data_IF_207118052832
#
_entry.id   IF_207118052832
#
_cell.length_a   1.000
_cell.length_b   1.000
_cell.length_c   1.000
_cell.angle_alpha   90.00
_cell.angle_beta   90.00
_cell.angle_gamma   90.00
#
_symmetry.space_group_name_H-M   'P 1'
#
loop_
_entity.id
_entity.type
_entity.pdbx_description
1 polymer ?
#
# COMPACT_ATOMS: atom_id res chain seq x y z
N UNK A 1 26.89 -34.06 -9.18
CA UNK A 1 25.83 -34.04 -9.71
C UNK A 1 25.06 -33.41 -8.96
N UNK A 2 24.42 -32.36 -8.83
CA UNK A 2 23.66 -31.24 -8.65
C UNK A 2 22.39 -31.53 -8.29
N UNK A 3 21.60 -31.60 -6.72
CA UNK A 3 20.55 -32.40 -6.66
C UNK A 3 19.90 -30.82 -6.42
N UNK A 4 18.90 -31.26 -7.36
CA UNK A 4 17.26 -31.02 -7.78
C UNK A 4 17.29 -30.17 -6.78
N UNK A 5 17.11 -30.17 -5.21
CA UNK A 5 16.52 -29.69 -4.40
C UNK A 5 17.26 -28.13 -3.94
N UNK A 6 18.56 -28.52 -4.22
CA UNK A 6 19.63 -26.86 -3.78
C UNK A 6 19.30 -25.99 -4.59
N UNK A 7 18.27 -26.30 -6.15
CA UNK A 7 17.93 -25.32 -7.15
C UNK A 7 17.15 -24.76 -6.40
N UNK A 8 16.03 -25.11 -6.19
CA UNK A 8 14.51 -24.86 -5.04
C UNK A 8 15.05 -23.83 -3.92
N UNK A 9 15.74 -24.02 -3.32
CA UNK A 9 16.84 -23.22 -2.20
C UNK A 9 16.91 -22.07 -3.25
N UNK A 10 17.69 -22.33 -4.09
CA UNK A 10 18.12 -20.53 -4.89
C UNK A 10 17.32 -20.16 -5.54
N UNK A 11 15.88 -20.99 -5.46
CA UNK A 11 14.64 -19.68 -5.69
C UNK A 11 13.86 -19.04 -4.58
N UNK A 12 14.01 -19.16 -3.73
CA UNK A 12 14.01 -18.67 -2.58
C UNK A 12 14.69 -17.69 -1.88
N UNK A 13 16.10 -17.67 -2.06
CA UNK A 13 17.15 -16.37 -1.91
C UNK A 13 16.80 -15.46 -2.71
N UNK A 14 15.62 -14.84 -3.23
CA UNK A 14 15.69 -13.89 -4.47
C UNK A 14 15.93 -12.29 -3.42
N UNK A 15 17.00 -12.12 -3.88
CA UNK A 15 17.74 -10.43 -3.39
C UNK A 15 16.91 -9.63 -3.10
N UNK A 16 16.29 -9.50 -2.41
CA UNK A 16 15.43 -8.20 -2.08
C UNK A 16 16.64 -6.96 -2.47
N UNK A 17 15.74 -5.58 -3.57
CA UNK A 17 17.13 -5.31 -3.99
C UNK A 17 17.40 -4.32 -2.61
N UNK A 18 18.78 -4.49 -2.29
CA UNK A 18 19.36 -4.19 -0.87
C UNK A 18 19.61 -3.00 -0.93
N UNK A 19 18.60 -2.66 0.12
CA UNK A 19 18.52 -1.19 0.38
C UNK A 19 19.74 -0.34 -0.01
N UNK A 20 20.02 -0.04 -1.27
CA UNK A 20 20.53 1.21 -1.33
C UNK A 20 20.26 2.46 -1.83
N UNK A 21 18.48 2.43 -1.69
CA UNK A 21 17.56 3.45 -1.63
C UNK A 21 17.80 4.14 -0.63
N UNK A 22 18.55 5.29 0.02
CA UNK A 22 18.21 5.97 1.27
C UNK A 22 17.18 6.84 1.82
N UNK A 23 16.38 6.75 0.75
CA UNK A 23 14.87 7.35 1.35
C UNK A 23 13.62 6.45 1.05
N UNK A 24 12.70 6.53 1.58
CA UNK A 24 11.54 5.80 1.25
C UNK A 24 10.94 6.22 -0.04
N UNK A 25 10.96 7.84 0.07
CA UNK A 25 10.42 7.48 -1.68
C UNK A 25 11.37 6.84 -2.60
N UNK A 26 12.61 6.97 -2.44
CA UNK A 26 13.12 6.38 -3.73
C UNK A 26 13.06 4.42 -3.34
N UNK A 27 13.00 4.20 -2.36
CA UNK A 27 12.53 2.53 -2.41
C UNK A 27 11.17 2.61 -2.54
N UNK A 28 10.44 3.07 -2.62
CA UNK A 28 8.72 3.05 -3.24
C UNK A 28 8.84 3.25 -4.49
N UNK A 29 9.84 3.52 -5.24
CA UNK A 29 9.81 3.79 -6.49
C UNK A 29 10.19 2.19 -7.50
N UNK A 30 10.91 2.11 -6.53
CA UNK A 30 11.33 0.51 -7.09
C UNK A 30 10.45 -0.07 -6.76
N UNK A 31 10.00 -0.19 -5.39
CA UNK A 31 8.77 -1.46 -5.11
C UNK A 31 7.66 -1.03 -6.33
N UNK A 32 7.48 -0.08 -5.93
CA UNK A 32 5.86 0.17 -6.82
C UNK A 32 5.94 -0.26 -8.51
N UNK A 33 6.99 0.19 -9.03
CA UNK A 33 7.10 -0.64 -10.49
C UNK A 33 6.74 -1.61 -10.89
N UNK A 34 6.77 -2.68 -9.60
CA UNK A 34 6.72 -4.21 -9.79
C UNK A 34 5.27 -4.22 -9.69
N UNK A 35 4.43 -3.47 -8.21
CA UNK A 35 3.60 -3.96 -7.53
C UNK A 35 2.14 -3.30 -8.10
N UNK A 36 2.60 -1.87 -8.83
CA UNK A 36 1.48 -1.27 -9.11
C UNK A 36 0.03 -2.02 -9.59
N UNK A 37 0.07 -2.83 -10.51
CA UNK A 37 -0.67 -3.90 -11.52
C UNK A 37 -1.74 -4.13 -10.42
N UNK A 38 -1.26 -4.89 -9.21
CA UNK A 38 -2.06 -5.20 -8.04
C UNK A 38 -2.75 -4.75 -7.09
N UNK A 39 -2.64 -3.19 -7.19
CA UNK A 39 -3.41 -1.79 -6.69
C UNK A 39 -4.63 -1.82 -6.91
N UNK A 40 -5.87 -1.89 -5.84
CA UNK A 40 -7.40 -1.59 -6.46
C UNK A 40 -7.25 -0.34 -6.48
N UNK A 41 -8.33 0.22 -6.76
CA UNK A 41 -9.28 1.58 -7.35
C UNK A 41 -9.20 2.06 -6.46
N UNK A 42 -9.32 3.54 -6.28
CA UNK A 42 -10.21 4.55 -4.93
C UNK A 42 -11.72 4.77 -5.59
N UNK A 43 -11.89 4.24 -6.18
CA UNK A 43 -13.69 4.12 -6.33
C UNK A 43 -14.25 2.81 -5.33
N UNK A 44 -13.71 1.73 -5.01
CA UNK A 44 -13.58 0.73 -4.38
C UNK A 44 -13.73 1.23 -3.06
N UNK A 45 -13.99 1.69 -2.44
CA UNK A 45 -14.33 2.83 -0.74
C UNK A 45 -13.78 1.59 -0.07
N UNK A 46 -14.24 0.17 -0.06
CA UNK A 46 -14.34 -0.61 0.76
C UNK A 46 -12.89 -0.93 1.62
N UNK A 47 -11.85 -0.79 0.53
CA UNK A 47 -9.95 -0.82 0.67
C UNK A 47 -9.81 0.03 2.05
N UNK A 48 -10.60 1.08 2.17
CA UNK A 48 -9.79 2.29 2.55
C UNK A 48 -10.90 3.31 3.84
N UNK A 49 -12.30 2.93 3.66
CA UNK A 49 -13.60 3.21 4.10
C UNK A 49 -14.02 2.32 5.01
N UNK A 50 -14.38 2.60 6.35
CA UNK A 50 -14.67 1.81 7.67
C UNK A 50 -15.86 2.12 7.90
N UNK A 51 -17.09 1.86 8.18
CA UNK A 51 -17.64 2.59 9.52
C UNK A 51 -17.06 2.32 10.58
N UNK A 52 -16.65 3.88 11.65
CA UNK A 52 -16.13 3.84 12.90
C UNK A 52 -14.56 4.16 12.68
N UNK A 53 -14.54 4.26 11.23
CA UNK A 53 -13.38 4.47 10.93
C UNK A 53 -12.36 3.63 11.11
N UNK A 54 -11.09 3.30 9.40
CA UNK A 54 -10.09 2.56 9.47
C UNK A 54 -9.02 3.64 9.80
N UNK A 55 -8.08 2.82 11.08
CA UNK A 55 -6.77 3.85 11.04
C UNK A 55 -6.00 3.12 10.25
N UNK A 56 -5.42 4.20 9.51
CA UNK A 56 -5.03 4.49 8.33
C UNK A 56 -2.97 5.05 9.20
N UNK A 57 -2.42 4.79 9.72
CA UNK A 57 -0.93 4.97 10.14
C UNK A 57 0.06 5.85 9.23
N UNK A 58 0.46 6.58 9.32
CA UNK A 58 1.50 7.83 8.77
C UNK A 58 2.67 7.33 8.84
N UNK A 59 3.58 6.15 7.99
CA UNK A 59 5.22 6.09 7.85
C UNK A 59 6.02 6.99 6.82
N UNK A 60 6.88 7.04 7.94
CA UNK A 60 8.29 8.61 7.38
C UNK A 60 9.47 8.00 7.22
N UNK A 61 10.21 8.71 6.57
CA UNK A 61 11.42 8.41 6.95
C UNK A 61 12.26 9.40 7.29
N UNK A 62 11.30 10.67 8.06
CA UNK A 62 12.23 11.25 9.29
C UNK A 62 12.41 10.81 10.05
N UNK A 63 13.87 11.04 11.05
CA UNK A 63 14.37 11.10 12.05
C UNK A 63 13.91 11.35 13.43
N UNK A 64 13.60 12.68 12.97
CA UNK A 64 12.31 13.45 13.57
C UNK A 64 11.33 13.07 13.96
N UNK A 65 10.57 11.99 13.40
CA UNK A 65 9.32 11.73 12.85
C UNK A 65 8.95 10.91 14.35
N UNK A 66 8.60 11.52 15.51
CA UNK A 66 8.06 10.33 16.59
C UNK A 66 6.59 10.71 16.72
N UNK A 67 5.83 11.37 16.65
CA UNK A 67 4.48 11.30 16.47
C UNK A 67 3.13 10.03 15.80
N UNK A 68 2.63 10.17 16.18
CA UNK A 68 2.14 8.76 15.71
C UNK A 68 0.54 9.61 14.92
N UNK A 69 0.73 9.62 13.92
CA UNK A 69 -0.24 10.34 12.90
C UNK A 69 -0.69 9.53 12.15
N UNK A 70 -2.42 9.38 12.68
CA UNK A 70 -3.67 8.33 12.15
C UNK A 70 -4.52 9.30 11.29
N UNK A 71 -4.71 8.48 9.98
CA UNK A 71 -5.86 9.36 9.12
C UNK A 71 -7.18 8.25 8.97
N UNK A 72 -8.40 8.60 8.66
CA UNK A 72 -9.15 8.33 8.76
C UNK A 72 -10.43 8.54 7.84
N UNK A 73 -10.54 7.67 6.70
CA UNK A 73 -11.60 8.10 5.78
C UNK A 73 -12.83 7.88 5.91
N UNK A 74 -13.51 8.22 6.66
CA UNK A 74 -15.05 8.10 6.59
C UNK A 74 -16.13 7.75 5.74
N UNK A 75 -17.00 7.63 5.64
CA UNK A 75 -18.10 7.90 4.64
C UNK A 75 -18.47 9.04 4.69
N UNK A 76 -19.18 9.48 3.43
CA UNK A 76 -19.25 10.81 3.16
C UNK A 76 -18.57 11.83 3.12
N UNK A 77 -17.38 11.71 3.09
CA UNK A 77 -15.98 12.20 2.63
C UNK A 77 -15.76 12.96 3.92
N UNK A 78 -16.20 12.28 4.89
CA UNK A 78 -15.71 12.80 6.64
C UNK A 78 -14.30 12.12 6.58
N UNK A 79 -13.16 13.29 6.56
CA UNK A 79 -11.37 12.68 6.93
C UNK A 79 -11.32 13.50 8.41
N UNK A 80 -10.72 12.42 9.35
CA UNK A 80 -10.07 13.32 10.62
C UNK A 80 -8.76 12.12 10.52
N UNK A 81 -7.69 13.68 11.16
CA UNK A 81 -6.60 12.97 11.01
C UNK A 81 -5.97 13.54 13.15
N UNK A 82 -5.59 12.07 13.54
CA UNK A 82 -4.94 12.29 14.86
C UNK A 82 -3.72 12.35 14.99
N UNK A 83 -3.78 13.31 15.57
CA UNK A 83 -1.64 13.43 16.09
C UNK A 83 -1.60 13.45 17.21
N UNK A 84 -0.72 12.33 17.85
CA UNK A 84 -0.57 11.77 19.06
C UNK A 84 -2.35 11.86 19.96
N UNK A 85 -3.40 11.54 19.72
CA UNK A 85 -4.59 11.85 19.80
C UNK A 85 -5.18 12.73 19.94
N UNK A 86 -5.04 13.76 19.20
CA UNK A 86 -5.30 14.96 18.71
C UNK A 86 -6.51 14.92 17.45
N UNK A 87 -7.47 15.01 17.61
CA UNK A 87 -7.90 14.91 16.13
C UNK A 87 -8.23 16.42 15.52
N UNK A 88 -8.08 16.58 14.44
CA UNK A 88 -8.70 17.41 13.28
C UNK A 88 -9.38 16.99 12.22
N UNK A 89 -10.78 17.54 12.38
CA UNK A 89 -11.31 17.32 11.27
C UNK A 89 -11.57 17.76 9.85
N UNK A 90 -11.61 17.05 8.93
CA UNK A 90 -11.65 17.47 7.29
C UNK A 90 -12.84 17.12 6.13
N UNK A 91 -11.89 16.88 5.50
CA UNK A 91 -13.14 16.60 4.55
C UNK A 91 -11.96 15.87 3.02
N UNK A 92 -12.56 14.89 2.54
CA UNK A 92 -11.69 14.05 1.48
C UNK A 92 -13.07 14.07 0.10
N UNK A 93 -12.49 13.75 -0.98
CA UNK A 93 -13.26 13.35 -2.37
C UNK A 93 -12.11 12.58 -3.27
N UNK A 94 -13.13 11.97 -4.13
CA UNK A 94 -12.52 11.81 -5.29
C UNK A 94 -12.64 12.46 -6.68
N UNK A 95 -12.07 12.87 -7.88
CA UNK A 95 -12.50 13.17 -9.13
C UNK A 95 -12.27 11.91 -9.66
N UNK A 96 -13.92 12.44 -10.08
CA UNK A 96 -14.95 11.60 -10.85
C UNK A 96 -14.10 11.09 -12.01
N UNK A 97 -14.30 9.91 -12.43
CA UNK A 97 -13.18 9.19 -13.87
C UNK A 97 -12.25 9.07 -13.39
N UNK A 98 -11.31 9.20 -12.19
CA UNK A 98 -9.90 9.37 -12.07
C UNK A 98 -9.56 8.47 -10.70
N UNK A 99 -8.26 8.48 -10.44
CA UNK A 99 -7.23 7.29 -9.00
C UNK A 99 -7.11 8.85 -8.75
N UNK A 100 -7.79 10.02 -8.59
CA UNK A 100 -7.46 11.63 -7.90
C UNK A 100 -8.21 11.26 -6.94
N UNK A 101 -7.51 11.89 -5.46
CA UNK A 101 -8.31 12.02 -4.20
C UNK A 101 -7.70 13.57 -3.84
N UNK A 102 -8.77 14.09 -3.21
CA UNK A 102 -8.59 15.61 -2.63
C UNK A 102 -8.87 15.43 -1.32
N UNK A 103 -7.53 15.79 -0.34
CA UNK A 103 -7.68 16.01 0.85
C UNK A 103 -7.59 17.42 1.47
N UNK A 104 -8.91 17.69 2.20
CA UNK A 104 -9.07 19.06 2.87
C UNK A 104 -8.79 19.23 4.41
N UNK A 105 -7.90 19.41 4.92
CA UNK A 105 -7.54 19.76 6.50
C UNK A 105 -7.31 21.23 7.01
N UNK A 106 -8.34 21.34 8.19
CA UNK A 106 -8.18 22.35 8.92
C UNK A 106 -9.16 23.15 8.14
N UNK A 107 -10.36 24.01 9.73
CA UNK A 107 -11.55 24.34 8.68
C UNK A 107 -12.31 24.61 10.28
N UNK A 108 -12.01 24.82 10.83
CA UNK A 108 -12.91 25.51 12.16
C UNK A 108 -12.22 26.56 12.60
N UNK A 109 -12.95 27.95 12.71
CA UNK A 109 -13.12 29.13 12.72
C UNK A 109 -11.84 30.19 12.86
N UNK A 110 -10.79 30.01 11.88
CA UNK A 110 -9.57 31.12 11.29
C UNK A 110 -8.46 30.46 10.67
N UNK A 111 -8.26 29.76 10.44
CA UNK A 111 -7.10 29.08 9.28
C UNK A 111 -7.66 28.75 8.13
N UNK A 112 -7.40 29.42 6.90
CA UNK A 112 -7.31 28.47 5.90
C UNK A 112 -7.31 26.77 5.72
N UNK A 113 -7.98 26.75 5.04
CA UNK A 113 -8.28 24.70 4.88
C UNK A 113 -6.89 24.57 3.80
N UNK A 114 -6.61 23.90 4.25
CA UNK A 114 -5.36 23.31 3.58
C UNK A 114 -6.00 21.91 2.58
N UNK A 115 -6.03 22.53 0.94
CA UNK A 115 -6.58 21.79 -0.06
C UNK A 115 -5.31 21.14 -0.73
N UNK A 116 -5.22 19.37 -0.75
CA UNK A 116 -4.08 18.68 -1.59
C UNK A 116 -4.71 17.91 -2.24
N UNK A 117 -4.42 17.73 -3.31
CA UNK A 117 -4.65 16.71 -4.35
C UNK A 117 -3.11 15.60 -4.99
N UNK A 118 -3.94 14.27 -4.47
CA UNK A 118 -3.42 13.35 -4.47
C UNK A 118 -3.64 12.81 -5.87
N UNK A 119 -2.80 11.28 -6.32
CA UNK A 119 -3.01 10.35 -7.35
C UNK A 119 -3.29 9.22 -6.46
N UNK A 120 -3.62 7.83 -6.81
CA UNK A 120 -3.22 7.03 -6.00
C UNK A 120 -2.19 6.37 -6.92
N UNK A 121 -1.08 6.02 -6.08
CA UNK A 121 0.49 4.99 -6.22
C UNK A 121 -0.54 3.34 -5.81
N UNK A 122 -0.20 3.32 -4.74
CA UNK A 122 -1.11 1.56 -4.64
C UNK A 122 -1.72 1.87 -2.97
N UNK A 123 -2.95 0.74 -3.40
CA UNK A 123 -3.79 0.41 -2.40
C UNK A 123 -4.30 -1.03 -2.42
N UNK A 124 -4.45 -1.31 -1.04
CA UNK A 124 -4.83 -2.65 -1.04
C UNK A 124 -5.95 -2.83 0.38
N UNK A 125 -5.98 -3.68 1.38
CA UNK A 125 -6.43 -3.95 2.55
C UNK A 125 -5.31 -3.32 3.27
N UNK A 126 -4.15 -3.29 3.51
CA UNK A 126 -3.14 -3.20 4.60
C UNK A 126 -2.07 -1.91 4.30
N UNK A 127 -2.01 -1.37 2.93
CA UNK A 127 -1.32 -0.12 2.26
C UNK A 127 -2.12 0.73 1.87
N UNK A 128 -2.14 1.98 2.16
CA UNK A 128 -2.36 3.24 1.18
C UNK A 128 -1.24 3.85 1.13
N UNK A 129 -1.06 4.14 -0.10
CA UNK A 129 0.01 5.01 -0.98
C UNK A 129 -0.53 5.88 -1.45
N UNK A 130 -0.44 7.04 -1.46
CA UNK A 130 -1.16 8.46 -2.53
C UNK A 130 -0.07 9.13 -2.89
N UNK A 131 0.10 9.31 -4.15
CA UNK A 131 1.21 10.15 -4.50
C UNK A 131 1.07 11.87 -4.51
N UNK A 132 1.49 12.74 -4.14
CA UNK A 132 0.99 14.31 -4.07
C UNK A 132 1.01 14.75 -5.28
N UNK A 133 -0.32 15.08 -5.93
CA UNK A 133 -0.17 15.32 -7.43
C UNK A 133 1.14 16.63 -7.66
N UNK A 134 1.49 17.00 -9.23
CA UNK A 134 2.67 17.95 -9.47
C UNK A 134 4.04 17.57 -8.83
N UNK A 135 4.96 18.43 -9.28
CA UNK A 135 6.60 18.36 -9.32
C UNK A 135 7.19 18.55 -7.99
N UNK A 136 7.03 17.48 -7.20
CA UNK A 136 7.28 17.45 -5.94
C UNK A 136 8.94 17.38 -5.77
N UNK A 137 9.40 16.66 -6.69
CA UNK A 137 10.90 16.23 -7.03
C UNK A 137 11.68 17.56 -6.66
N UNK A 138 10.93 18.25 -7.94
CA UNK A 138 11.75 20.03 -7.94
C UNK A 138 12.00 20.79 -6.57
N UNK A 139 10.80 20.08 -5.63
CA UNK A 139 10.61 20.93 -3.84
C UNK A 139 11.51 20.39 -3.12
N UNK A 140 11.91 18.90 -3.07
CA UNK A 140 12.48 18.53 -2.20
C UNK A 140 11.48 18.39 -1.00
N UNK A 141 10.38 17.77 -1.52
CA UNK A 141 9.75 17.61 -0.37
C UNK A 141 8.87 16.45 -0.70
N UNK A 142 8.94 15.12 -0.09
CA UNK A 142 8.21 14.15 -0.02
C UNK A 142 6.85 13.76 -0.95
N UNK A 143 7.44 12.74 -1.49
CA UNK A 143 6.64 12.79 -3.08
C UNK A 143 5.45 11.80 -2.77
N UNK A 144 5.61 10.62 -1.34
CA UNK A 144 4.16 10.01 -1.08
C UNK A 144 4.19 10.16 0.00
N UNK A 145 2.73 10.00 0.30
CA UNK A 145 2.00 10.07 1.84
C UNK A 145 1.76 8.76 1.71
N UNK A 146 2.61 8.22 2.92
CA UNK A 146 2.55 6.25 3.16
C UNK A 146 2.37 6.37 3.98
N UNK A 147 0.88 5.41 4.50
CA UNK A 147 0.28 4.70 5.43
C UNK A 147 -0.16 3.16 5.18
N UNK A 148 0.00 2.64 6.22
CA UNK A 148 -0.60 1.41 6.44
C UNK A 148 -1.51 1.55 7.75
N UNK A 149 -2.53 0.28 7.34
CA UNK A 149 -3.06 -0.14 8.43
C UNK A 149 -2.90 -0.12 9.69
N UNK A 150 -3.20 0.31 10.99
CA UNK A 150 -1.84 0.70 12.10
C UNK A 150 -1.74 -0.57 12.98
N UNK A 151 -3.21 -1.55 13.36
CA UNK A 151 -2.91 -3.06 13.76
C UNK A 151 -2.01 -3.94 12.95
N UNK A 152 -1.79 -3.60 11.86
CA UNK A 152 -0.51 -4.36 11.17
C UNK A 152 0.87 -3.92 11.01
N UNK A 153 0.36 -2.87 11.10
CA UNK A 153 2.02 -2.38 10.55
C UNK A 153 2.51 -0.98 11.84
N UNK A 154 1.75 -1.24 13.12
CA UNK A 154 2.20 -0.53 14.37
C UNK A 154 3.57 -0.80 14.37
N UNK A 155 5.11 0.16 15.32
CA UNK A 155 6.16 -0.44 15.45
C UNK A 155 7.07 -0.56 14.57
N UNK A 156 6.63 -1.04 12.74
CA UNK A 156 7.70 -1.02 12.03
C UNK A 156 7.99 0.26 11.57
N UNK A 157 9.66 0.11 11.37
CA UNK A 157 10.03 1.48 10.85
C UNK A 157 10.17 1.47 8.87
N UNK A 158 10.45 2.46 8.32
CA UNK A 158 9.73 2.78 7.20
C UNK A 158 10.65 1.36 6.06
N UNK A 159 11.27 1.19 6.62
CA UNK A 159 12.64 0.00 6.21
C UNK A 159 11.33 -1.47 5.74
N UNK A 160 11.31 -1.59 7.30
CA UNK A 160 10.65 -3.15 7.40
C UNK A 160 9.06 -2.76 7.22
N UNK A 161 8.59 -1.56 6.59
CA UNK A 161 7.24 -1.38 6.24
C UNK A 161 7.23 -1.44 4.54
N UNK A 162 8.52 -1.11 3.72
CA UNK A 162 8.23 -1.50 2.58
C UNK A 162 9.03 -2.92 2.49
N UNK A 163 9.20 -3.62 2.83
CA UNK A 163 9.99 -5.06 2.92
C UNK A 163 8.60 -5.73 3.13
N UNK A 164 7.87 -5.06 4.09
CA UNK A 164 6.55 -5.74 4.33
C UNK A 164 5.47 -5.85 3.33
N UNK A 165 5.24 -4.67 2.62
CA UNK A 165 4.74 -4.28 1.22
C UNK A 165 5.08 -5.18 -0.07
N UNK A 166 6.59 -5.73 0.22
CA UNK A 166 7.15 -6.29 -0.88
C UNK A 166 6.69 -7.72 -0.75
N UNK A 167 6.78 -8.29 0.06
CA UNK A 167 6.61 -9.41 0.59
C UNK A 167 5.12 -9.94 0.84
N UNK A 168 4.04 -9.42 0.84
CA UNK A 168 2.73 -9.35 1.19
C UNK A 168 1.85 -9.42 -1.02
N UNK A 169 3.20 -8.94 -1.68
CA UNK A 169 3.11 -9.17 -3.12
C UNK A 169 3.98 -10.35 -3.20
N UNK A 170 4.89 -10.74 -2.91
CA UNK A 170 5.07 -11.84 -3.62
C UNK A 170 4.71 -13.35 -2.90
N UNK A 171 4.11 -12.98 -1.72
CA UNK A 171 3.18 -14.13 -1.26
C UNK A 171 1.88 -14.33 -2.13
N UNK A 172 1.27 -13.47 -2.16
CA UNK A 172 -0.16 -13.41 -2.93
C UNK A 172 -0.08 -14.18 -4.58
N UNK A 173 1.59 -13.94 -4.85
CA UNK A 173 1.74 -14.35 -5.80
C UNK A 173 1.77 -15.83 -6.34
N UNK A 174 2.68 -16.72 -5.19
CA UNK A 174 3.16 -17.76 -4.44
C UNK A 174 1.99 -18.40 -4.45
N UNK A 175 0.83 -17.89 -4.05
CA UNK A 175 0.03 -18.65 -3.60
C UNK A 175 -1.10 -18.80 -4.54
N UNK A 176 -1.23 -17.47 -5.49
CA UNK A 176 -1.98 -18.01 -7.27
C UNK A 176 -0.99 -19.30 -7.61
N UNK A 177 0.02 -19.33 -8.04
CA UNK A 177 1.17 -20.13 -8.53
C UNK A 177 0.41 -21.67 -7.89
N UNK A 178 0.44 -21.69 -6.71
CA UNK A 178 0.27 -22.78 -5.91
C UNK A 178 -1.26 -23.57 -6.32
N UNK A 179 -2.38 -22.21 -6.43
CA UNK A 179 -3.88 -22.93 -6.65
C UNK A 179 -3.75 -23.20 -8.40
N UNK A 180 -2.76 -22.20 -8.88
CA UNK A 180 -3.11 -22.71 -10.01
C UNK A 180 -2.69 -24.20 -11.02
N UNK A 181 -1.39 -24.67 -9.90
CA UNK A 181 -0.94 -26.31 -10.20
C UNK A 181 -1.89 -26.87 -9.67
N UNK A 182 -2.68 -26.94 -8.58
CA UNK A 182 -3.55 -27.65 -8.24
C UNK A 182 -4.83 -27.85 -9.61
N UNK A 183 -5.21 -26.54 -9.92
CA UNK A 183 -6.37 -26.69 -11.07
C UNK A 183 -5.68 -27.62 -12.31
N UNK A 184 -4.42 -27.25 -12.55
CA UNK A 184 -3.75 -28.11 -13.80
C UNK A 184 -3.78 -29.56 -13.59
N UNK A 185 -3.65 -30.28 -12.18
CA UNK A 185 -3.37 -31.40 -11.80
C UNK A 185 -4.97 -32.09 -11.48
N UNK A 186 -6.15 -31.60 -11.31
CA UNK A 186 -7.22 -31.59 -11.70
C UNK A 186 -7.59 -31.55 -12.91
N UNK A 187 -7.50 -30.92 -13.56
CA UNK A 187 -7.70 -31.14 -15.01
C UNK A 187 -7.16 -32.54 -15.55
N UNK A 188 -5.57 -32.79 -15.35
CA UNK A 188 -5.08 -33.93 -16.02
C UNK A 188 -5.92 -35.01 -15.45
N UNK A 189 -6.28 -35.09 -13.81
CA UNK A 189 -6.72 -36.26 -13.48
C UNK A 189 -8.11 -36.62 -14.17
N UNK A 190 -8.67 -35.68 -14.49
CA UNK A 190 -10.08 -35.66 -15.04
C UNK A 190 -10.12 -35.88 -16.37
N UNK A 191 -9.27 -35.63 -17.32
CA UNK A 191 -8.91 -35.79 -18.60
C UNK A 191 -8.57 -37.29 -18.51
N UNK A 192 -7.51 -37.69 -17.74
CA UNK A 192 -7.07 -39.46 -17.80
C UNK A 192 -8.54 -40.40 -17.37
N UNK A 193 -9.24 -39.79 -16.91
CA UNK A 193 -10.43 -40.61 -16.57
C UNK A 193 -11.24 -40.50 -17.40
N UNK A 194 -11.68 -39.54 -18.16
CA UNK A 194 -11.96 -39.72 -19.06
C UNK A 194 -11.93 -40.31 -20.80
N UNK A 195 -10.52 -40.62 -20.16
CA UNK A 195 -10.00 -41.64 -21.68
C UNK A 195 -10.15 -43.01 -21.73
N UNK A 196 -9.91 -43.10 -19.90
CA UNK A 196 -10.27 -44.51 -19.33
C UNK A 196 -11.33 -45.13 -19.09
N UNK A 197 -12.27 -43.91 -19.54
CA UNK A 197 -14.14 -44.81 -19.46
C UNK A 197 -14.55 -44.91 -20.78
#
# INVERSE_FOLDING_TARGET
MDNPLDKLEETFEVDLPVPQAQTLDAYLDEVLADIHKLSEDLSEQQYYVASGGKPWLEVRDDPGFQEAVLHFFNPNGEYLQSVDGNVTRGKWRLLDGTNKMIIEQGGIDRNPSRSELFELAFLNNYFFILQKHGNQARKKKGKYMVMGYEPYVNGLKWKDFVDLLYNEYRSQWGTFQNVMVVVVIIIIIVVVLSITK
#
